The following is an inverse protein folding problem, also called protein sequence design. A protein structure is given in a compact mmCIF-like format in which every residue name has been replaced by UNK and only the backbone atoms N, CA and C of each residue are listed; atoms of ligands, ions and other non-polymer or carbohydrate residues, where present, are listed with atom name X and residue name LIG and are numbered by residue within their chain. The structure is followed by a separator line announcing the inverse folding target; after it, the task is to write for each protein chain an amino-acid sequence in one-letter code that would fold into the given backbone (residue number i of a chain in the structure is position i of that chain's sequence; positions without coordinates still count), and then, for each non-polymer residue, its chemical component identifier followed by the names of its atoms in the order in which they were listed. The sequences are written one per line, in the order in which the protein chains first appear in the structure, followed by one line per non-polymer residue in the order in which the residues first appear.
data_IF_397476847277
#
_entry.id   IF_397476847277
#
_cell.length_a   1.000
_cell.length_b   1.000
_cell.length_c   1.000
_cell.angle_alpha   90.00
_cell.angle_beta   90.00
_cell.angle_gamma   90.00
#
_symmetry.space_group_name_H-M   'P 1'
#
loop_
_entity.id
_entity.type
_entity.pdbx_description
1 polymer ?
#
# COMPACT_ATOMS: atom_id res chain seq x y z
N UNK A 1 26.22 -36.24 39.72
CA UNK A 1 24.77 -35.86 38.53
C UNK A 1 23.79 -35.06 38.61
N UNK A 2 23.78 -33.88 39.78
CA UNK A 2 23.03 -33.05 39.88
C UNK A 2 23.38 -31.49 38.65
N UNK A 3 24.35 -31.68 38.72
CA UNK A 3 24.76 -30.68 37.89
C UNK A 3 24.98 -31.00 36.25
N UNK A 4 24.66 -32.07 36.11
CA UNK A 4 24.70 -32.57 34.77
C UNK A 4 22.91 -32.02 34.18
N UNK A 5 22.32 -32.50 35.40
CA UNK A 5 20.92 -32.44 35.04
C UNK A 5 20.63 -30.71 35.00
N UNK A 6 21.47 -30.00 36.02
CA UNK A 6 21.42 -28.70 35.68
C UNK A 6 21.67 -27.80 34.23
N UNK A 7 22.72 -28.21 33.52
CA UNK A 7 23.17 -28.07 32.51
C UNK A 7 21.77 -28.82 31.45
N UNK A 8 21.63 -29.52 31.36
CA UNK A 8 20.56 -30.45 30.65
C UNK A 8 19.12 -29.49 30.09
N UNK A 9 18.84 -29.19 31.62
CA UNK A 9 17.33 -28.53 31.98
C UNK A 9 17.51 -26.75 30.97
N UNK A 10 18.80 -26.42 31.30
CA UNK A 10 19.51 -25.07 30.78
C UNK A 10 19.34 -25.16 28.98
N UNK A 11 19.64 -26.45 28.69
CA UNK A 11 19.69 -26.19 27.02
C UNK A 11 18.02 -26.54 26.87
N UNK A 12 17.34 -27.06 27.32
CA UNK A 12 15.52 -26.48 27.16
C UNK A 12 15.13 -25.30 27.14
N UNK A 13 15.85 -24.37 26.86
CA UNK A 13 15.93 -23.00 27.14
C UNK A 13 14.24 -22.33 25.64
N UNK A 14 13.72 -21.76 26.27
CA UNK A 14 12.14 -21.81 25.46
C UNK A 14 12.82 -21.05 24.35
N UNK A 15 11.90 -21.86 23.48
CA UNK A 15 12.09 -20.88 21.87
C UNK A 15 11.26 -19.75 22.71
N UNK A 16 11.57 -18.50 22.71
CA UNK A 16 10.92 -16.78 22.54
C UNK A 16 10.19 -16.76 21.32
N UNK A 17 9.05 -17.12 21.48
CA UNK A 17 8.00 -16.65 20.57
C UNK A 17 8.21 -15.36 20.09
N UNK A 18 9.08 -15.02 19.09
CA UNK A 18 8.74 -13.16 18.60
C UNK A 18 7.59 -13.05 18.34
N UNK A 19 6.94 -12.29 18.90
CA UNK A 19 6.00 -11.55 19.10
C UNK A 19 6.19 -10.37 18.22
N UNK A 20 5.77 -9.75 16.66
CA UNK A 20 5.90 -9.11 16.20
C UNK A 20 4.72 -8.18 16.09
N UNK A 21 5.02 -6.21 16.52
CA UNK A 21 4.29 -5.25 16.67
C UNK A 21 3.97 -5.07 15.53
N UNK A 22 2.84 -4.52 15.83
CA UNK A 22 2.46 -3.59 14.72
C UNK A 22 1.70 -2.10 15.30
N UNK A 23 2.53 -0.84 14.23
CA UNK A 23 1.65 0.46 14.48
C UNK A 23 1.04 1.18 14.52
N UNK A 24 -0.34 1.39 14.94
CA UNK A 24 -1.43 1.67 14.11
C UNK A 24 -1.45 3.37 13.81
N UNK A 25 -2.33 3.39 12.50
CA UNK A 25 -2.12 5.34 12.14
C UNK A 25 -2.40 5.96 13.62
N UNK A 26 -3.14 5.74 14.34
CA UNK A 26 -3.57 6.39 15.29
C UNK A 26 -2.62 6.37 16.59
N UNK A 27 -1.44 5.86 16.62
CA UNK A 27 -0.19 5.50 17.68
C UNK A 27 -0.54 4.06 18.45
N UNK A 28 -1.28 3.86 18.29
CA UNK A 28 -2.11 2.29 19.34
C UNK A 28 -0.82 1.20 18.60
N UNK A 29 -0.83 0.28 19.09
CA UNK A 29 -0.30 -0.70 18.73
C UNK A 29 -0.91 -2.13 18.95
N UNK A 30 -0.36 -3.00 17.99
CA UNK A 30 -1.28 -4.12 17.45
C UNK A 30 0.03 -5.73 18.20
N UNK A 31 -0.47 -6.64 18.23
CA UNK A 31 0.05 -7.64 18.28
C UNK A 31 0.36 -8.84 17.08
N UNK A 32 1.27 -9.61 17.13
CA UNK A 32 0.79 -10.67 15.54
C UNK A 32 1.42 -11.47 16.42
N UNK A 33 0.68 -12.70 15.95
CA UNK A 33 1.02 -13.90 16.79
C UNK A 33 0.38 -15.14 14.92
N UNK A 34 1.61 -15.45 15.32
CA UNK A 34 1.38 -16.11 13.35
C UNK A 34 0.56 -15.16 12.10
N UNK A 35 -0.57 -16.01 11.69
CA UNK A 35 -1.44 -15.05 10.80
C UNK A 35 -2.72 -14.26 11.79
N UNK A 36 -2.40 -14.18 12.59
CA UNK A 36 -3.50 -12.77 13.93
C UNK A 36 -2.79 -12.03 14.48
N UNK A 37 -3.80 -10.87 13.67
CA UNK A 37 -3.09 -9.75 14.78
C UNK A 37 -4.24 -9.29 15.71
N UNK A 38 -3.60 -8.84 16.78
CA UNK A 38 -4.73 -8.60 18.09
C UNK A 38 -4.63 -7.17 18.13
N UNK A 39 -5.77 -6.24 17.76
CA UNK A 39 -6.00 -5.39 17.99
C UNK A 39 -5.98 -4.65 18.99
N UNK A 40 -5.62 -3.29 19.44
CA UNK A 40 -5.84 -2.56 21.12
C UNK A 40 -6.65 -2.81 21.49
N UNK A 41 -8.29 -3.04 20.65
CA UNK A 41 -9.43 -3.01 21.73
C UNK A 41 -10.01 -4.69 22.07
N UNK A 42 -8.67 -5.49 21.78
CA UNK A 42 -9.01 -6.75 21.88
C UNK A 42 -9.69 -7.50 20.59
N UNK A 43 -10.05 -6.82 19.68
CA UNK A 43 -10.14 -7.54 18.32
C UNK A 43 -9.43 -8.16 17.63
N UNK A 44 -9.82 -9.03 16.67
CA UNK A 44 -8.94 -10.10 16.24
C UNK A 44 -8.69 -9.38 14.79
N UNK A 45 -7.79 -9.32 13.74
CA UNK A 45 -7.47 -9.38 12.19
C UNK A 45 -7.32 -11.03 12.07
N UNK A 46 -7.19 -10.92 10.25
CA UNK A 46 -6.86 -12.54 10.21
C UNK A 46 -5.56 -12.39 8.70
N UNK A 47 -4.40 -12.44 8.77
CA UNK A 47 -3.67 -12.46 7.56
C UNK A 47 -4.35 -13.44 6.87
N UNK A 48 -4.19 -13.26 5.26
CA UNK A 48 -4.52 -14.47 4.35
C UNK A 48 -3.40 -14.02 3.08
N UNK A 49 -2.85 -14.55 3.42
CA UNK A 49 -1.64 -14.33 1.77
C UNK A 49 -0.94 -12.43 2.08
N UNK A 50 -1.24 -11.98 1.07
CA UNK A 50 -1.26 -10.36 1.08
C UNK A 50 -2.23 -9.41 1.68
N UNK A 51 -3.58 -10.00 2.23
CA UNK A 51 -4.69 -9.79 2.83
C UNK A 51 -4.94 -9.87 4.19
N UNK A 52 -5.31 -9.06 4.56
CA UNK A 52 -5.77 -8.59 6.34
C UNK A 52 -7.08 -8.67 6.27
N UNK A 53 -7.92 -8.97 6.76
CA UNK A 53 -9.34 -9.64 7.14
C UNK A 53 -9.25 -9.00 8.40
N UNK A 54 -10.72 -8.01 8.67
CA UNK A 54 -10.54 -7.18 9.52
C UNK A 54 -11.72 -7.38 10.24
N UNK A 55 -12.15 -6.90 11.47
CA UNK A 55 -13.29 -7.68 12.13
C UNK A 55 -14.48 -7.47 12.00
N UNK A 56 -14.38 -5.79 11.41
CA UNK A 56 -16.01 -5.50 10.65
C UNK A 56 -16.16 -5.81 9.10
N UNK A 57 -15.57 -7.54 9.08
CA UNK A 57 -15.28 -7.87 7.31
C UNK A 57 -14.66 -6.81 6.44
N UNK A 58 -14.04 -5.89 6.71
CA UNK A 58 -13.51 -5.07 5.84
C UNK A 58 -11.74 -5.37 5.29
N UNK A 59 -11.02 -5.04 4.33
CA UNK A 59 -10.21 -5.85 3.49
C UNK A 59 -9.21 -5.02 3.72
N UNK A 60 -8.07 -4.99 4.63
CA UNK A 60 -6.43 -4.28 3.87
C UNK A 60 -5.65 -5.07 3.00
N UNK A 61 -4.05 -4.54 2.48
CA UNK A 61 -3.47 -5.23 1.96
C UNK A 61 -2.06 -5.15 2.45
N UNK A 62 -1.42 -5.94 2.74
CA UNK A 62 0.20 -5.93 2.62
C UNK A 62 0.64 -6.13 1.98
N UNK A 63 2.25 -5.00 2.17
CA UNK A 63 2.82 -3.88 1.09
C UNK A 63 4.44 -4.59 1.55
N UNK A 64 4.75 -5.41 1.67
CA UNK A 64 6.31 -5.95 2.29
C UNK A 64 5.62 -5.53 4.18
N UNK A 65 6.63 -5.11 5.09
CA UNK A 65 6.72 -4.53 5.93
C UNK A 65 5.27 -3.52 6.60
N UNK A 66 4.47 -3.69 5.68
CA UNK A 66 3.21 -2.30 5.73
C UNK A 66 1.76 -2.72 5.57
N UNK A 67 0.67 -2.39 6.39
CA UNK A 67 -0.39 -2.62 6.31
C UNK A 67 -1.11 -1.67 5.47
N UNK A 68 -1.89 -1.27 4.53
CA UNK A 68 -2.80 -0.59 3.82
C UNK A 68 -3.95 -0.54 4.07
N UNK A 69 -4.78 0.37 5.33
CA UNK A 69 -5.72 0.08 5.99
C UNK A 69 -7.29 0.51 5.16
N UNK A 70 -7.78 0.30 5.15
CA UNK A 70 -9.21 0.56 3.91
C UNK A 70 -9.57 1.88 4.32
N UNK A 71 -9.10 3.00 5.14
CA UNK A 71 -9.12 4.23 5.20
C UNK A 71 -8.22 5.06 4.76
N UNK A 72 -7.22 4.15 4.36
CA UNK A 72 -5.92 5.18 3.67
C UNK A 72 -4.91 5.29 4.97
N UNK A 73 -5.17 4.63 5.70
CA UNK A 73 -4.04 4.84 6.53
C UNK A 73 -3.12 3.44 6.59
N UNK A 74 -2.16 4.00 7.31
CA UNK A 74 -0.52 3.04 7.00
C UNK A 74 -0.18 2.78 8.50
N UNK A 75 -0.47 0.88 8.31
CA UNK A 75 -0.01 0.43 9.45
C UNK A 75 1.63 -0.14 9.57
N UNK A 76 2.58 0.10 10.48
CA UNK A 76 3.96 -0.42 9.95
C UNK A 76 3.94 -1.43 11.32
N UNK A 77 4.71 -3.00 10.56
CA UNK A 77 5.53 -4.12 11.20
C UNK A 77 6.81 -3.38 11.62
N UNK A 78 6.98 -3.46 13.23
CA UNK A 78 8.16 -3.41 13.82
C UNK A 78 8.90 -4.40 14.20
N UNK A 79 10.14 -4.40 13.10
CA UNK A 79 11.04 -5.85 13.20
C UNK A 79 12.26 -4.97 14.07
N UNK A 80 12.98 -6.09 15.04
CA UNK A 80 13.44 -5.32 16.25
C UNK A 80 14.82 -5.25 15.27
N UNK A 81 15.35 -5.30 13.98
CA UNK A 81 16.46 -5.30 13.42
C UNK A 81 15.81 -4.32 12.22
N UNK A 82 15.22 -3.25 11.61
CA UNK A 82 15.03 -2.57 10.74
C UNK A 82 15.49 -0.93 11.55
N UNK A 83 16.33 -0.22 10.65
CA UNK A 83 16.72 1.00 10.75
C UNK A 83 15.27 1.45 10.20
N UNK A 84 14.88 2.44 11.26
CA UNK A 84 13.49 3.06 10.91
C UNK A 84 13.41 4.23 9.41
N UNK A 85 13.13 3.33 8.56
CA UNK A 85 13.30 3.88 7.10
C UNK A 85 12.02 5.35 7.22
N UNK A 86 12.38 5.78 7.72
CA UNK A 86 11.58 7.53 8.57
C UNK A 86 11.27 7.97 7.03
N UNK A 87 9.89 7.31 6.66
CA UNK A 87 9.40 8.83 5.37
C UNK A 87 9.05 9.70 6.00
N UNK A 88 9.79 11.01 5.60
CA UNK A 88 9.08 12.24 6.39
C UNK A 88 7.68 12.62 5.88
N UNK A 89 6.56 11.98 6.63
CA UNK A 89 5.19 12.15 6.73
C UNK A 89 4.77 13.88 7.50
N UNK A 90 5.79 15.23 7.43
CA UNK A 90 5.51 15.75 7.76
C UNK A 90 4.50 16.69 7.70
N UNK A 91 2.92 16.38 7.91
CA UNK A 91 2.19 17.14 7.17
C UNK A 91 1.99 18.38 7.50
N UNK A 92 2.56 19.64 7.22
CA UNK A 92 2.23 20.86 6.98
C UNK A 92 0.68 20.95 6.66
N UNK A 93 -0.19 21.48 7.39
CA UNK A 93 -1.87 21.43 6.83
C UNK A 93 -1.73 23.00 5.98
N UNK A 94 -1.06 22.42 4.79
CA UNK A 94 -1.37 22.91 3.75
C UNK A 94 -2.59 23.47 2.91
N UNK A 95 -3.14 23.99 3.14
CA UNK A 95 -4.68 24.19 2.67
C UNK A 95 -5.22 23.60 1.18
N UNK A 96 -6.07 22.59 1.07
CA UNK A 96 -6.06 21.80 0.30
C UNK A 96 -7.59 22.37 -0.36
N UNK A 97 -7.31 23.44 -1.14
CA UNK A 97 -8.14 24.02 -2.77
C UNK A 97 -7.46 23.61 -3.44
N UNK A 98 -8.04 22.69 -4.01
CA UNK A 98 -8.26 22.14 -5.69
C UNK A 98 -7.50 21.36 -6.22
N UNK A 99 -7.03 20.13 -5.44
CA UNK A 99 -6.03 18.80 -6.30
C UNK A 99 -6.75 17.78 -5.90
N UNK A 100 -8.56 17.41 -6.41
CA UNK A 100 -9.05 15.94 -6.57
C UNK A 100 -9.11 15.40 -8.05
N UNK A 101 -8.16 14.41 -7.79
CA UNK A 101 -8.47 13.34 -8.84
C UNK A 101 -7.99 13.33 -10.22
N UNK A 102 -6.19 13.42 -10.05
CA UNK A 102 -6.02 12.63 -11.38
C UNK A 102 -5.07 11.58 -11.05
N UNK A 103 -4.75 11.23 -9.81
CA UNK A 103 -4.19 9.93 -9.29
C UNK A 103 -4.71 8.45 -8.83
N UNK A 104 -6.20 8.71 -8.95
CA UNK A 104 -7.41 7.82 -8.52
C UNK A 104 -7.68 7.37 -10.05
N UNK A 105 -7.63 8.34 -10.74
CA UNK A 105 -8.19 7.53 -12.45
C UNK A 105 -7.04 6.87 -13.24
N UNK A 106 -5.11 6.94 -11.94
CA UNK A 106 -4.51 5.54 -12.27
C UNK A 106 -4.99 4.60 -12.38
N UNK A 107 -5.35 4.19 -11.17
CA UNK A 107 -5.07 3.03 -10.31
C UNK A 107 -6.94 2.64 -10.80
N UNK A 108 -7.77 2.95 -11.48
CA UNK A 108 -9.20 2.81 -12.14
C UNK A 108 -8.66 2.37 -13.48
N UNK A 109 -7.87 2.40 -14.13
CA UNK A 109 -7.66 1.96 -15.20
C UNK A 109 -6.56 0.95 -15.80
N UNK A 110 -5.95 0.37 -14.92
CA UNK A 110 -4.82 -0.54 -15.21
C UNK A 110 -6.29 -2.03 -15.85
N UNK A 111 -6.00 -2.49 -16.68
CA UNK A 111 -6.74 -3.71 -16.95
C UNK A 111 -6.24 -4.67 -16.40
N UNK A 112 -7.34 -5.81 -16.38
CA UNK A 112 -6.74 -6.94 -15.46
C UNK A 112 -6.29 -7.82 -16.54
N UNK A 113 -4.79 -7.78 -16.58
CA UNK A 113 -3.78 -8.43 -17.31
C UNK A 113 -2.51 -8.39 -16.71
N UNK A 114 -1.82 -8.93 -16.34
CA UNK A 114 -0.30 -9.24 -16.23
C UNK A 114 0.57 -8.23 -17.37
N UNK A 115 0.43 -6.77 -17.31
CA UNK A 115 1.24 -6.54 -17.85
C UNK A 115 1.97 -5.43 -17.13
N UNK A 116 3.28 -5.40 -17.16
CA UNK A 116 4.17 -4.27 -16.60
C UNK A 116 4.17 -3.34 -16.40
N UNK A 117 4.07 -2.39 -15.11
CA UNK A 117 3.96 -0.87 -14.77
C UNK A 117 4.68 -0.61 -15.92
N UNK A 118 5.94 -0.98 -16.89
CA UNK A 118 6.38 -0.27 -17.59
C UNK A 118 5.99 0.20 -18.91
N UNK A 119 5.26 -1.05 -18.70
CA UNK A 119 4.76 -1.34 -20.86
C UNK A 119 3.35 -0.62 -20.24
N UNK A 120 2.46 -0.80 -19.07
CA UNK A 120 1.16 0.56 -19.35
C UNK A 120 1.35 1.88 -19.38
N UNK A 121 2.63 2.21 -18.61
CA UNK A 121 2.71 3.72 -18.95
C UNK A 121 3.23 4.68 -20.08
N UNK A 122 4.34 2.79 -21.14
CA UNK A 122 4.84 3.85 -22.44
C UNK A 122 3.11 3.55 -22.85
N UNK A 123 2.50 2.24 -22.61
CA UNK A 123 0.75 2.55 -23.53
C UNK A 123 0.29 3.94 -23.74
N UNK A 124 0.31 4.15 -22.09
CA UNK A 124 -0.70 5.54 -21.75
C UNK A 124 0.25 6.91 -22.03
N UNK A 125 1.23 6.82 -22.18
CA UNK A 125 1.89 8.29 -22.81
C UNK A 125 2.12 7.93 -24.49
N UNK A 126 1.69 6.91 -24.93
CA UNK A 126 1.32 6.88 -26.82
C UNK A 126 0.14 7.04 -26.98
N UNK A 127 -1.09 6.72 -26.28
CA UNK A 127 -2.14 6.82 -26.07
C UNK A 127 -2.56 8.28 -25.94
N UNK A 128 -1.78 9.02 -24.81
CA UNK A 128 -2.02 10.26 -24.89
C UNK A 128 -1.23 11.39 -26.26
N UNK A 129 -0.21 11.07 -26.61
CA UNK A 129 0.46 11.60 -27.83
C UNK A 129 -0.74 11.44 -28.80
N UNK A 130 -1.06 10.01 -29.05
CA UNK A 130 -2.21 9.65 -30.33
C UNK A 130 -3.51 10.89 -29.97
N UNK A 131 -4.35 11.04 -28.74
CA UNK A 131 -5.55 11.80 -28.87
C UNK A 131 -4.77 13.34 -29.00
N UNK A 132 -3.35 13.93 -28.81
CA UNK A 132 -3.33 15.19 -28.65
C UNK A 132 -2.66 15.38 -30.63
N UNK A 133 -2.76 14.48 -31.03
CA UNK A 133 -2.25 14.29 -32.84
C UNK A 133 -3.82 14.14 -33.46
N UNK A 134 -4.88 13.68 -32.94
CA UNK A 134 -6.09 13.76 -33.51
C UNK A 134 -6.53 15.32 -33.33
N UNK A 135 -6.69 15.44 -32.13
CA UNK A 135 -7.15 17.78 -31.80
C UNK A 135 -6.54 18.16 -33.02
N UNK A 136 -5.39 17.84 -33.15
CA UNK A 136 -4.58 18.66 -34.28
C UNK A 136 -5.17 18.99 -35.50
N UNK A 137 -5.34 17.27 -35.77
CA UNK A 137 -5.71 17.13 -37.02
C UNK A 137 -6.81 17.91 -37.60
N UNK A 138 -7.91 17.44 -36.34
CA UNK A 138 -9.35 17.99 -36.46
C UNK A 138 -9.47 19.54 -36.80
N UNK A 139 -8.55 20.10 -35.58
CA UNK A 139 -8.23 21.85 -35.92
C UNK A 139 -7.45 22.00 -37.14
N UNK A 140 -7.13 21.66 -38.03
CA UNK A 140 -6.54 21.60 -39.06
C UNK A 140 -7.48 21.60 -40.36
N UNK A 141 -8.27 20.30 -40.32
CA UNK A 141 -9.39 20.28 -41.19
C UNK A 141 -10.37 21.37 -41.03
N UNK A 142 -10.84 21.31 -39.82
CA UNK A 142 -12.08 22.82 -39.22
C UNK A 142 -11.20 24.08 -39.75
N UNK A 143 -10.00 24.19 -40.13
CA UNK A 143 -9.28 25.58 -40.43
C UNK A 143 -9.86 25.34 -41.87
N UNK A 144 -8.85 24.44 -42.73
CA UNK A 144 -9.39 24.03 -44.02
C UNK A 144 -10.96 24.18 -44.41
N UNK A 145 -11.66 23.94 -43.76
CA UNK A 145 -13.38 23.82 -44.15
C UNK A 145 -13.34 25.36 -43.92
N UNK A 146 -12.92 26.08 -42.31
CA UNK A 146 -13.53 27.26 -43.07
C UNK A 146 -12.64 28.23 -43.92
N UNK A 147 -11.71 27.75 -44.59
CA UNK A 147 -11.00 28.91 -45.37
C UNK A 147 -11.63 28.67 -47.15
N UNK A 148 -12.19 27.24 -47.17
CA UNK A 148 -13.21 26.80 -48.62
C UNK A 148 -14.42 27.60 -48.59
N UNK A 149 -15.12 27.86 -47.35
CA UNK A 149 -16.56 28.55 -47.12
C UNK A 149 -16.36 30.36 -47.05
N UNK A 150 -15.40 30.62 -47.68
CA UNK A 150 -15.13 32.41 -47.66
C UNK A 150 -14.67 32.48 -49.02
#
# INVERSE_FOLDING_TARGET
MKKILFMALLALGGTMAQAQVVVNPDGSHSVVHGSVIINPNGTHSVIHGSVVVNPDGTHSVLAGPVIINPNGGVSQFLSPNQEQAVFPFGSKPGNQKGRKSKMNKFIQQQPPGLISRTDYLKAWKAKKKYEKQQKRKQKREIRRLARIKK
#
